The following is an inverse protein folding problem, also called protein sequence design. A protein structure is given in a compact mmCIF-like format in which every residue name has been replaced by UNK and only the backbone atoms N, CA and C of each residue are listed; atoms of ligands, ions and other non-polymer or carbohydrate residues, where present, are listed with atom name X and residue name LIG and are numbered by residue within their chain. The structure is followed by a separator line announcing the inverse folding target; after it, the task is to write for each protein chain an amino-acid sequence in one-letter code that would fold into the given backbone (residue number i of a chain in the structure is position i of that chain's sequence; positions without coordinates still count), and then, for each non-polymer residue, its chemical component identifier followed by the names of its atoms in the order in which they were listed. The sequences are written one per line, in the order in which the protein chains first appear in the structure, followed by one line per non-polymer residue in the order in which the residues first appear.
data_IF_792261894269
#
_entry.id   IF_792261894269
#
_cell.length_a   1.000
_cell.length_b   1.000
_cell.length_c   1.000
_cell.angle_alpha   90.00
_cell.angle_beta   90.00
_cell.angle_gamma   90.00
#
_symmetry.space_group_name_H-M   'P 1'
#
loop_
_entity.id
_entity.type
_entity.pdbx_description
1 polymer ?
#
# COMPACT_ATOMS: atom_id res chain seq x y z
N UNK A 1 36.36 -1.67 63.40
CA UNK A 1 37.19 -1.70 61.75
C UNK A 1 36.87 -2.98 61.31
N UNK A 2 35.91 -3.04 60.27
CA UNK A 2 36.04 -2.46 59.14
C UNK A 2 34.59 -2.15 58.50
N UNK A 3 34.49 -0.97 57.66
CA UNK A 3 33.02 -0.56 57.26
C UNK A 3 33.10 -1.40 55.65
N UNK A 4 32.21 -1.87 55.31
CA UNK A 4 32.10 -2.28 53.59
C UNK A 4 31.28 -1.49 53.04
N UNK A 5 32.36 -0.61 52.33
CA UNK A 5 31.07 0.24 51.36
C UNK A 5 30.93 -0.51 50.05
N UNK A 6 30.29 -0.24 49.63
CA UNK A 6 29.54 -1.42 48.57
C UNK A 6 29.51 -0.20 47.33
N UNK A 7 30.40 -0.18 46.68
CA UNK A 7 30.05 0.81 45.38
C UNK A 7 28.66 0.71 44.60
N UNK A 8 27.84 1.31 44.78
CA UNK A 8 26.38 1.12 43.79
C UNK A 8 27.29 1.51 42.19
N UNK A 9 27.69 0.82 41.41
CA UNK A 9 27.11 1.10 40.16
C UNK A 9 25.95 1.09 39.33
N UNK A 10 25.15 2.23 39.00
CA UNK A 10 24.05 2.16 38.40
C UNK A 10 24.36 1.84 36.78
N UNK A 11 24.78 0.80 36.12
CA UNK A 11 24.40 1.19 34.45
C UNK A 11 23.60 1.84 33.69
N UNK A 12 24.12 2.85 33.62
CA UNK A 12 22.64 3.50 32.93
C UNK A 12 22.44 2.65 31.75
N UNK A 13 21.70 1.69 31.11
CA UNK A 13 21.48 1.54 29.90
C UNK A 13 20.67 2.64 28.60
N UNK A 14 21.36 3.77 28.27
CA UNK A 14 20.24 4.43 27.29
C UNK A 14 19.66 3.15 26.60
N UNK A 15 18.44 2.82 26.56
CA UNK A 15 17.82 2.28 25.72
C UNK A 15 17.75 3.27 24.78
N UNK A 16 17.95 2.57 23.23
CA UNK A 16 18.05 3.26 21.79
C UNK A 16 16.83 3.18 21.66
N UNK A 17 15.72 3.74 21.16
CA UNK A 17 14.48 3.60 20.91
C UNK A 17 14.60 3.70 19.10
N UNK A 18 15.07 2.25 18.47
CA UNK A 18 14.78 2.70 16.88
C UNK A 18 13.43 3.38 16.45
N UNK A 19 13.07 4.22 16.32
CA UNK A 19 11.95 4.51 15.90
C UNK A 19 11.52 4.12 14.30
N UNK A 20 10.68 3.58 14.01
CA UNK A 20 10.41 3.15 13.02
C UNK A 20 10.56 3.85 11.87
N UNK A 21 11.33 4.44 11.01
CA UNK A 21 11.36 4.88 9.74
C UNK A 21 10.11 5.16 9.44
N UNK A 22 9.40 6.41 9.63
CA UNK A 22 7.73 6.55 8.88
C UNK A 22 7.61 6.55 7.52
N UNK A 23 7.40 5.08 6.88
CA UNK A 23 7.27 4.98 5.74
C UNK A 23 6.03 6.13 4.68
N UNK A 24 6.38 6.93 4.16
CA UNK A 24 5.50 7.78 3.49
C UNK A 24 4.86 7.20 2.08
N UNK A 25 3.38 7.30 2.71
CA UNK A 25 1.95 6.27 2.55
C UNK A 25 2.02 7.27 0.81
N UNK A 26 2.72 6.34 -0.17
CA UNK A 26 2.16 7.56 -1.50
C UNK A 26 1.09 6.92 -2.01
N UNK A 27 0.07 7.58 -2.47
CA UNK A 27 -1.16 7.41 -3.02
C UNK A 27 -1.22 8.33 -4.08
N UNK A 28 -2.33 7.66 -5.34
CA UNK A 28 -1.73 8.79 -6.44
C UNK A 28 -3.60 8.01 -6.99
N UNK A 29 -4.76 9.28 -7.20
CA UNK A 29 -5.86 9.34 -7.42
C UNK A 29 -5.75 8.85 -8.53
N UNK A 30 -6.69 7.68 -8.90
CA UNK A 30 -7.25 6.97 -10.51
C UNK A 30 -8.82 7.47 -10.75
N UNK A 31 -8.98 7.84 -12.07
CA UNK A 31 -9.77 8.37 -12.33
C UNK A 31 -10.81 7.44 -12.96
N UNK A 32 -11.75 6.64 -13.01
CA UNK A 32 -13.36 5.70 -13.18
C UNK A 32 -14.41 6.59 -13.86
N UNK A 33 -14.57 7.91 -13.47
CA UNK A 33 -15.81 8.72 -13.74
C UNK A 33 -16.18 8.62 -15.08
N UNK A 34 -15.71 8.24 -15.66
CA UNK A 34 -15.51 8.17 -17.52
C UNK A 34 -15.63 6.73 -17.65
N UNK A 35 -15.63 5.79 -16.82
CA UNK A 35 -15.99 4.42 -17.11
C UNK A 35 -17.66 3.64 -16.38
N UNK A 36 -18.15 3.20 -17.57
CA UNK A 36 -19.09 1.87 -16.99
C UNK A 36 -18.72 1.06 -15.81
N UNK A 37 -18.43 0.99 -14.95
CA UNK A 37 -17.76 0.06 -13.68
C UNK A 37 -18.86 -1.46 -14.00
N UNK A 38 -20.35 -1.23 -14.77
CA UNK A 38 -21.50 -2.03 -14.72
C UNK A 38 -20.82 -2.83 -15.68
N UNK A 39 -20.27 -2.31 -16.92
CA UNK A 39 -19.49 -3.39 -18.00
C UNK A 39 -18.27 -4.22 -18.03
N UNK A 40 -18.11 -5.44 -18.14
CA UNK A 40 -17.15 -6.10 -18.90
C UNK A 40 -15.36 -5.10 -19.22
N UNK A 41 -15.96 -4.35 -20.03
CA UNK A 41 -14.98 -3.37 -20.79
C UNK A 41 -14.69 -2.48 -19.77
N UNK A 42 -15.53 -1.32 -19.19
CA UNK A 42 -15.22 -0.74 -18.20
C UNK A 42 -14.65 -0.81 -17.44
N UNK A 43 -14.52 -2.10 -16.70
CA UNK A 43 -14.14 -2.84 -15.01
C UNK A 43 -12.55 -3.38 -15.48
N UNK A 44 -12.48 -4.10 -16.37
CA UNK A 44 -11.01 -4.08 -17.23
C UNK A 44 -9.89 -3.00 -17.16
N UNK A 45 -10.91 -1.75 -18.28
CA UNK A 45 -10.39 -0.86 -18.33
C UNK A 45 -9.80 -0.21 -16.69
N UNK A 46 -10.50 0.07 -15.64
CA UNK A 46 -10.31 0.45 -14.65
C UNK A 46 -9.14 -0.18 -13.54
N UNK A 47 -9.19 -1.59 -13.99
CA UNK A 47 -8.03 -2.85 -13.75
C UNK A 47 -6.96 -2.49 -14.23
N UNK A 48 -6.69 -2.02 -15.52
CA UNK A 48 -5.37 -1.48 -16.05
C UNK A 48 -4.85 -0.30 -15.81
N UNK A 49 -6.28 0.71 -15.13
CA UNK A 49 -5.51 2.00 -14.71
C UNK A 49 -4.83 1.71 -13.61
N UNK A 50 -5.68 0.60 -12.59
CA UNK A 50 -5.02 0.41 -11.08
C UNK A 50 -3.67 0.08 -11.27
N UNK A 51 -3.28 -0.97 -12.16
CA UNK A 51 -2.08 -1.60 -12.86
C UNK A 51 -0.90 -0.37 -12.98
N UNK A 52 -1.47 0.46 -13.91
CA UNK A 52 -0.44 1.37 -13.82
C UNK A 52 -0.08 2.06 -12.95
N UNK A 53 -1.43 2.66 -12.07
CA UNK A 53 -0.95 3.78 -11.07
C UNK A 53 -0.10 2.52 -10.22
N UNK A 54 -0.13 1.79 -9.72
CA UNK A 54 0.87 0.92 -8.99
C UNK A 54 2.13 0.54 -9.19
N UNK A 55 2.77 0.34 -10.65
CA UNK A 55 3.55 0.92 -11.50
C UNK A 55 4.29 1.85 -11.03
N UNK A 56 3.33 2.91 -10.97
CA UNK A 56 4.16 4.71 -10.73
C UNK A 56 4.53 4.52 -9.06
N UNK A 57 3.86 4.16 -8.18
CA UNK A 57 3.50 3.85 -6.98
C UNK A 57 5.31 3.64 -6.62
N UNK A 58 5.67 1.94 -7.38
CA UNK A 58 6.80 0.83 -6.93
C UNK A 58 7.92 1.50 -7.92
N UNK A 59 7.68 2.33 -9.00
CA UNK A 59 8.76 2.77 -9.89
C UNK A 59 9.06 1.96 -10.73
N UNK A 60 10.51 2.37 -11.18
CA UNK A 60 11.01 0.83 -11.89
C UNK A 60 12.14 0.13 -11.10
N UNK A 61 11.95 -1.07 -11.67
CA UNK A 61 13.26 -2.63 -11.28
C UNK A 61 14.58 -1.94 -12.15
N UNK A 62 15.81 -1.88 -11.22
CA UNK A 62 16.79 -1.92 -11.69
C UNK A 62 17.20 -3.85 -12.08
N UNK A 63 17.12 -3.67 -13.79
CA UNK A 63 17.28 -4.92 -14.24
C UNK A 63 18.31 -5.48 -13.70
N UNK A 64 19.46 -4.94 -13.01
CA UNK A 64 20.99 -5.44 -12.70
C UNK A 64 20.92 -6.59 -11.72
N UNK A 65 19.38 -6.52 -11.19
CA UNK A 65 19.65 -7.84 -9.35
C UNK A 65 18.46 -8.29 -9.74
N UNK A 66 17.89 -9.59 -9.86
CA UNK A 66 17.07 -10.51 -9.92
C UNK A 66 16.14 -9.80 -8.89
N UNK A 67 16.27 -9.39 -7.71
CA UNK A 67 15.95 -9.24 -6.01
C UNK A 67 15.21 -8.15 -6.71
N UNK A 68 15.61 -6.78 -7.01
CA UNK A 68 14.89 -5.49 -7.39
C UNK A 68 13.52 -5.93 -7.97
N UNK A 69 13.34 -7.36 -8.97
CA UNK A 69 12.67 -7.28 -9.98
C UNK A 69 11.33 -8.26 -9.05
N UNK A 70 12.05 -9.19 -8.44
CA UNK A 70 11.12 -9.74 -7.48
C UNK A 70 10.45 -8.54 -6.44
N UNK A 71 11.03 -7.57 -5.49
CA UNK A 71 10.82 -6.65 -5.10
C UNK A 71 9.24 -5.27 -5.62
N UNK A 72 9.68 -5.26 -6.91
CA UNK A 72 8.99 -4.47 -7.85
C UNK A 72 7.94 -5.64 -7.85
N UNK A 73 7.50 -6.44 -8.05
CA UNK A 73 6.72 -7.25 -8.44
C UNK A 73 5.99 -7.49 -7.27
N UNK A 74 6.58 -7.88 -5.97
CA UNK A 74 5.56 -7.51 -4.72
C UNK A 74 5.18 -6.54 -4.74
N UNK A 75 5.78 -5.28 -4.48
CA UNK A 75 5.07 -3.90 -4.55
C UNK A 75 3.87 -3.90 -5.13
N UNK A 76 4.05 -4.04 -6.40
CA UNK A 76 2.42 -3.90 -7.34
C UNK A 76 1.37 -4.86 -7.15
N UNK A 77 1.81 -6.25 -6.71
CA UNK A 77 0.83 -6.94 -5.93
C UNK A 77 0.24 -6.24 -4.90
N UNK A 78 0.98 -6.41 -3.56
CA UNK A 78 0.55 -5.36 -2.56
C UNK A 78 -0.40 -4.20 -2.47
N UNK A 79 0.30 -3.83 -3.81
CA UNK A 79 -0.56 -1.99 -3.75
C UNK A 79 -2.31 -2.58 -4.79
N UNK A 80 -2.19 -3.34 -5.25
CA UNK A 80 -2.83 -4.21 -6.28
C UNK A 80 -4.18 -4.72 -5.25
N UNK A 81 -3.73 -5.38 -4.00
CA UNK A 81 -4.61 -6.00 -2.96
C UNK A 81 -4.64 -5.07 -2.19
N UNK A 82 -4.76 -3.96 -2.23
CA UNK A 82 -4.68 -2.69 -0.86
C UNK A 82 -5.99 -2.36 -1.34
N UNK A 83 -6.23 -2.23 -3.07
CA UNK A 83 -7.35 -1.54 -3.66
C UNK A 83 -8.50 -2.04 -3.79
N UNK A 84 -8.10 -3.66 -4.21
CA UNK A 84 -9.14 -4.44 -4.33
C UNK A 84 -10.40 -4.15 -3.24
N UNK A 85 -10.79 -3.70 -1.93
CA UNK A 85 -11.97 -3.52 -1.55
C UNK A 85 -12.63 -2.53 -1.79
N UNK A 86 -11.70 -1.46 -2.05
CA UNK A 86 -12.68 -0.37 -3.01
C UNK A 86 -13.22 -0.59 -4.28
N UNK A 87 -12.50 -0.76 -5.13
CA UNK A 87 -12.57 -1.16 -5.95
C UNK A 87 -14.34 -2.19 -5.92
N UNK A 88 -14.62 -3.13 -5.17
CA UNK A 88 -15.32 -4.12 -4.68
C UNK A 88 -16.26 -3.12 -4.45
N UNK A 89 -16.19 -2.22 -3.74
CA UNK A 89 -17.33 -1.32 -2.81
C UNK A 89 -17.67 -0.43 -3.68
N UNK A 90 -16.98 0.19 -5.23
CA UNK A 90 -17.26 1.20 -6.34
C UNK A 90 -18.27 0.79 -7.45
N UNK A 91 -17.82 -0.75 -7.38
CA UNK A 91 -18.59 -1.35 -8.12
C UNK A 91 -20.12 -1.66 -7.99
N UNK A 92 -20.31 -2.36 -6.67
CA UNK A 92 -21.42 -2.32 -6.26
C UNK A 92 -22.01 -1.31 -6.16
N UNK A 93 -21.90 0.12 -5.71
CA UNK A 93 -22.31 1.03 -5.97
C UNK A 93 -22.65 1.62 -6.82
N UNK A 94 -22.27 1.75 -8.13
CA UNK A 94 -22.55 1.98 -9.32
C UNK A 94 -23.29 0.45 -10.03
N UNK A 95 -23.28 -0.54 -9.53
CA UNK A 95 -24.82 -1.58 -9.72
C UNK A 95 -26.00 -1.17 -9.12
N UNK A 96 -25.87 -0.43 -7.66
CA UNK A 96 -26.95 -0.17 -6.52
C UNK A 96 -27.15 1.18 -7.39
N UNK A 97 -26.56 1.97 -8.33
CA UNK A 97 -27.24 3.13 -8.56
C UNK A 97 -28.21 2.86 -10.00
N UNK A 98 -27.40 1.61 -11.15
CA UNK A 98 -28.29 1.56 -12.23
C UNK A 98 -29.55 0.97 -11.80
N UNK A 99 -29.59 0.21 -11.00
CA UNK A 99 -30.89 -0.03 -10.43
C UNK A 99 -31.76 0.47 -10.50
N UNK A 100 -31.37 1.64 -9.44
CA UNK A 100 -32.77 2.60 -9.15
C UNK A 100 -32.74 3.50 -10.40
N UNK A 101 -32.05 3.93 -11.18
CA UNK A 101 -32.25 4.60 -12.37
C UNK A 101 -33.55 3.94 -13.53
N UNK A 102 -33.61 2.53 -13.44
CA UNK A 102 -34.15 1.58 -14.20
C UNK A 102 -35.74 1.75 -13.65
N UNK A 103 -36.48 2.24 -12.23
CA UNK A 103 -37.16 1.74 -11.96
C UNK A 103 -38.23 3.44 -11.45
#
# INVERSE_FOLDING_TARGET
MRKIIVPALATLTLAISTAPASAETRSIPVQYTDLNLNSPEGMATLEGRIEAAAKRICGKAEVRRVQDGVDHQRCVRETQASVTLEVARLSDTSRALAFRTSR
#
